data_IF_856150596060
#
_entry.id   IF_856150596060
#
_cell.length_a   1.000
_cell.length_b   1.000
_cell.length_c   1.000
_cell.angle_alpha   90.00
_cell.angle_beta   90.00
_cell.angle_gamma   90.00
#
_symmetry.space_group_name_H-M   'P 1'
#
loop_
_entity.id
_entity.type
_entity.pdbx_description
1 polymer ?
2 non-polymer ?
3 non-polymer ?
4 water ?
#
# COMPACT_ATOMS: atom_id res chain seq x y z
N UNK A 3 21.79 14.00 -14.65
CA UNK A 3 20.66 14.57 -13.83
C UNK A 3 19.91 13.49 -13.04
N UNK A 4 20.29 12.20 -13.25
CA UNK A 4 19.78 11.06 -12.46
C UNK A 4 20.93 10.37 -11.74
N UNK A 5 20.72 10.07 -10.45
CA UNK A 5 21.66 9.31 -9.63
C UNK A 5 21.32 7.83 -9.70
N UNK A 6 22.35 6.99 -9.80
CA UNK A 6 22.19 5.52 -9.78
C UNK A 6 22.75 4.96 -8.47
N UNK A 7 21.89 4.32 -7.69
CA UNK A 7 22.24 3.88 -6.35
C UNK A 7 21.97 2.40 -6.18
N UNK A 8 23.02 1.66 -5.89
CA UNK A 8 22.94 0.22 -5.63
C UNK A 8 22.57 -0.02 -4.17
N UNK A 9 21.39 -0.64 -3.93
CA UNK A 9 21.00 -0.82 -2.54
C UNK A 9 21.96 -1.75 -1.77
N UNK A 10 22.66 -2.65 -2.47
CA UNK A 10 23.53 -3.64 -1.79
C UNK A 10 24.73 -2.98 -1.19
N UNK A 11 25.07 -1.82 -1.69
CA UNK A 11 26.23 -1.10 -1.21
C UNK A 11 25.92 -0.31 0.05
N UNK A 12 24.77 0.34 0.03
CA UNK A 12 24.44 1.23 1.11
C UNK A 12 23.82 0.46 2.28
N UNK A 13 23.52 1.17 3.37
CA UNK A 13 23.05 0.49 4.59
C UNK A 13 21.55 0.30 4.58
N UNK A 14 21.08 -0.55 5.49
CA UNK A 14 19.63 -0.70 5.68
C UNK A 14 18.95 0.66 5.95
N UNK A 15 19.52 1.48 6.82
CA UNK A 15 18.94 2.80 7.06
C UNK A 15 18.92 3.67 5.78
N UNK A 16 19.97 3.57 4.94
CA UNK A 16 20.01 4.33 3.68
C UNK A 16 18.83 3.89 2.79
N UNK A 17 18.61 2.57 2.72
CA UNK A 17 17.54 2.05 1.87
C UNK A 17 16.18 2.42 2.43
N UNK A 18 16.07 2.30 3.75
CA UNK A 18 14.87 2.74 4.46
C UNK A 18 14.50 4.20 4.14
N UNK A 19 15.48 5.09 4.21
CA UNK A 19 15.25 6.49 3.88
C UNK A 19 14.76 6.66 2.43
N UNK A 20 15.37 5.96 1.46
CA UNK A 20 14.94 6.15 0.05
C UNK A 20 13.54 5.58 -0.16
N UNK A 21 13.25 4.42 0.41
CA UNK A 21 11.90 3.87 0.19
C UNK A 21 10.84 4.76 0.79
N UNK A 22 11.03 5.13 2.07
CA UNK A 22 10.01 5.90 2.76
C UNK A 22 9.86 7.33 2.24
N UNK A 23 10.90 7.85 1.58
CA UNK A 23 10.80 9.19 0.99
C UNK A 23 10.28 9.20 -0.44
N UNK A 24 10.36 8.03 -1.10
CA UNK A 24 9.91 7.90 -2.51
C UNK A 24 8.48 7.39 -2.64
N UNK A 25 8.15 6.36 -1.85
CA UNK A 25 6.81 5.72 -1.93
C UNK A 25 5.92 6.49 -0.97
N UNK A 26 5.42 7.60 -1.49
CA UNK A 26 4.60 8.54 -0.72
C UNK A 26 3.46 9.07 -1.57
N UNK A 27 2.37 9.50 -0.93
CA UNK A 27 2.07 9.41 0.51
C UNK A 27 1.57 7.98 0.82
N UNK A 28 1.68 7.55 2.07
CA UNK A 28 1.19 6.21 2.48
C UNK A 28 0.06 6.31 3.49
N UNK A 29 -1.02 5.60 3.23
CA UNK A 29 -2.14 5.64 4.19
C UNK A 29 -1.72 4.91 5.46
N UNK A 30 -2.27 5.32 6.61
CA UNK A 30 -1.82 4.77 7.90
C UNK A 30 -2.93 3.93 8.54
N UNK A 31 -2.66 2.63 8.74
CA UNK A 31 -3.64 1.72 9.43
C UNK A 31 -3.33 1.82 10.93
N UNK A 32 -4.33 2.15 11.75
CA UNK A 32 -4.13 2.00 13.21
C UNK A 32 -4.73 0.64 13.54
N UNK A 33 -3.91 -0.28 14.04
CA UNK A 33 -4.33 -1.68 14.11
C UNK A 33 -4.40 -2.12 15.58
N UNK A 34 -5.57 -2.65 15.99
CA UNK A 34 -5.67 -3.22 17.35
C UNK A 34 -5.67 -4.77 17.26
N UNK A 35 -5.22 -5.37 18.35
CA UNK A 35 -4.99 -6.83 18.41
C UNK A 35 -4.93 -7.16 19.90
N UNK A 36 -5.06 -8.44 20.23
CA UNK A 36 -5.15 -8.85 21.65
C UNK A 36 -4.14 -9.95 21.95
N UNK A 37 -3.54 -9.92 23.14
CA UNK A 37 -2.55 -10.91 23.55
C UNK A 37 -3.30 -12.16 24.05
N UNK A 38 -2.55 -13.23 24.34
CA UNK A 38 -3.17 -14.44 24.89
C UNK A 38 -3.90 -14.13 26.22
N UNK A 39 -3.32 -13.22 27.02
CA UNK A 39 -3.90 -12.87 28.31
C UNK A 39 -4.99 -11.80 28.23
N UNK A 40 -5.35 -11.40 27.00
CA UNK A 40 -6.45 -10.47 26.75
C UNK A 40 -6.16 -8.99 26.82
N UNK A 41 -4.88 -8.62 26.79
CA UNK A 41 -4.48 -7.21 26.79
C UNK A 41 -4.68 -6.63 25.37
N UNK A 42 -5.33 -5.47 25.30
CA UNK A 42 -5.54 -4.82 24.00
C UNK A 42 -4.31 -4.01 23.63
N UNK A 43 -3.76 -4.28 22.44
CA UNK A 43 -2.62 -3.56 21.90
C UNK A 43 -3.08 -2.75 20.69
N UNK A 44 -2.38 -1.67 20.42
CA UNK A 44 -2.64 -0.86 19.22
C UNK A 44 -1.37 -0.20 18.76
N UNK A 45 -1.21 -0.09 17.45
CA UNK A 45 -0.06 0.58 16.83
C UNK A 45 -0.40 1.00 15.41
N UNK A 46 0.24 2.07 14.92
CA UNK A 46 0.08 2.53 13.53
C UNK A 46 1.09 1.89 12.60
N UNK A 47 0.63 1.60 11.37
CA UNK A 47 1.44 1.00 10.32
C UNK A 47 1.15 1.68 8.98
N UNK A 48 2.18 2.26 8.35
CA UNK A 48 1.93 2.90 7.07
C UNK A 48 2.22 2.01 5.85
N UNK A 49 2.70 0.80 6.08
CA UNK A 49 2.90 -0.16 4.96
C UNK A 49 1.59 -0.92 4.77
N UNK A 50 0.59 -0.21 4.25
CA UNK A 50 -0.81 -0.60 4.31
C UNK A 50 -1.45 -0.34 2.97
N UNK A 51 -2.20 -1.29 2.45
CA UNK A 51 -2.99 -0.99 1.25
C UNK A 51 -4.08 -2.07 1.02
N UNK A 52 -4.84 -1.85 -0.05
CA UNK A 52 -5.82 -2.82 -0.51
C UNK A 52 -5.08 -3.95 -1.21
N UNK A 53 -5.66 -5.16 -1.14
CA UNK A 53 -5.18 -6.27 -1.91
C UNK A 53 -6.18 -6.63 -3.04
N UNK A 54 -7.45 -6.77 -2.68
CA UNK A 54 -8.50 -7.13 -3.62
C UNK A 54 -9.85 -6.78 -3.02
N UNK A 55 -10.87 -6.78 -3.89
CA UNK A 55 -12.25 -6.52 -3.45
C UNK A 55 -13.07 -7.78 -3.30
N UNK A 56 -12.61 -8.89 -3.90
CA UNK A 56 -13.38 -10.13 -3.89
C UNK A 56 -12.55 -11.28 -3.33
N UNK A 57 -12.73 -11.59 -2.05
CA UNK A 57 -13.47 -10.83 -1.04
C UNK A 57 -12.60 -9.63 -0.64
N UNK A 58 -13.12 -8.75 0.22
CA UNK A 58 -12.30 -7.57 0.59
C UNK A 58 -11.06 -8.01 1.36
N UNK A 59 -9.88 -7.80 0.74
CA UNK A 59 -8.60 -8.15 1.38
C UNK A 59 -7.73 -6.91 1.48
N UNK A 60 -7.02 -6.81 2.60
CA UNK A 60 -6.08 -5.71 2.85
C UNK A 60 -4.74 -6.29 3.31
N UNK A 61 -3.69 -5.47 3.23
CA UNK A 61 -2.35 -5.91 3.66
C UNK A 61 -1.77 -4.90 4.63
N UNK A 62 -1.02 -5.41 5.59
CA UNK A 62 -0.22 -4.56 6.49
C UNK A 62 1.11 -5.27 6.70
N UNK A 63 2.21 -4.58 6.39
CA UNK A 63 3.52 -5.20 6.57
C UNK A 63 4.12 -4.72 7.89
N UNK A 64 4.20 -5.64 8.86
CA UNK A 64 4.65 -5.30 10.21
C UNK A 64 6.12 -5.69 10.37
N UNK A 65 6.98 -4.72 10.62
CA UNK A 65 8.42 -5.00 10.67
C UNK A 65 8.75 -5.74 11.96
N UNK A 66 9.74 -6.61 11.90
CA UNK A 66 10.22 -7.31 13.09
C UNK A 66 11.22 -6.44 13.83
N UNK A 67 11.48 -6.80 15.08
CA UNK A 67 12.54 -6.15 15.86
C UNK A 67 13.58 -7.21 16.16
N UNK A 68 14.71 -7.10 15.47
CA UNK A 68 15.83 -8.05 15.55
C UNK A 68 15.39 -9.48 15.34
N UNK A 69 14.55 -9.67 14.32
CA UNK A 69 14.12 -10.99 13.95
C UNK A 69 12.94 -11.50 14.75
N UNK A 70 12.46 -10.72 15.72
CA UNK A 70 11.28 -11.11 16.53
C UNK A 70 10.01 -10.40 16.09
N UNK A 71 8.88 -11.11 16.07
CA UNK A 71 7.61 -10.44 15.70
C UNK A 71 7.25 -9.31 16.63
N UNK A 72 6.66 -8.25 16.10
CA UNK A 72 6.06 -7.26 16.99
C UNK A 72 4.73 -7.78 17.55
N UNK A 73 4.24 -7.13 18.61
CA UNK A 73 2.97 -7.55 19.24
C UNK A 73 1.86 -7.72 18.21
N UNK A 74 1.74 -6.78 17.28
CA UNK A 74 0.61 -6.84 16.36
C UNK A 74 0.62 -8.14 15.59
N UNK A 75 1.77 -8.54 15.04
CA UNK A 75 1.79 -9.76 14.24
C UNK A 75 1.67 -11.03 15.11
N UNK A 76 2.35 -11.07 16.25
CA UNK A 76 2.21 -12.20 17.18
C UNK A 76 0.72 -12.34 17.56
N UNK A 77 0.09 -11.21 17.92
CA UNK A 77 -1.32 -11.23 18.36
C UNK A 77 -2.29 -11.64 17.23
N UNK A 78 -2.05 -11.11 16.04
CA UNK A 78 -2.88 -11.43 14.88
C UNK A 78 -2.82 -12.92 14.56
N UNK A 79 -1.61 -13.49 14.62
CA UNK A 79 -1.43 -14.92 14.33
C UNK A 79 -2.09 -15.79 15.40
N UNK A 80 -1.92 -15.41 16.67
CA UNK A 80 -2.49 -16.22 17.76
C UNK A 80 -4.02 -16.19 17.78
N UNK A 81 -4.60 -15.01 17.61
CA UNK A 81 -6.06 -14.87 17.60
C UNK A 81 -6.71 -15.14 16.24
N UNK A 82 -5.95 -14.95 15.17
CA UNK A 82 -6.48 -15.02 13.81
C UNK A 82 -7.39 -13.86 13.46
N UNK A 83 -7.24 -12.75 14.19
CA UNK A 83 -8.17 -11.61 14.10
C UNK A 83 -7.44 -10.32 14.47
N UNK A 84 -7.94 -9.21 13.94
CA UNK A 84 -7.39 -7.88 14.27
C UNK A 84 -8.32 -6.83 13.66
N UNK A 85 -8.24 -5.59 14.16
CA UNK A 85 -9.08 -4.53 13.62
C UNK A 85 -8.17 -3.47 12.97
N UNK A 86 -8.51 -3.09 11.75
CA UNK A 86 -7.79 -2.01 11.05
C UNK A 86 -8.66 -0.75 11.06
N UNK A 87 -8.11 0.36 11.58
CA UNK A 87 -8.81 1.62 11.64
C UNK A 87 -8.16 2.58 10.66
N UNK A 88 -8.96 3.33 9.90
CA UNK A 88 -8.45 4.44 9.08
C UNK A 88 -7.98 5.57 9.99
N UNK A 89 -6.76 6.06 9.77
CA UNK A 89 -6.22 7.15 10.57
C UNK A 89 -6.66 8.48 9.98
N UNK A 90 -7.10 9.39 10.84
CA UNK A 90 -7.62 10.67 10.35
C UNK A 90 -7.24 11.81 11.29
N UNK A 91 -7.48 13.03 10.83
CA UNK A 91 -6.99 14.20 11.55
C UNK A 91 -7.55 14.31 12.96
N UNK A 92 -8.74 13.75 13.18
CA UNK A 92 -9.42 13.95 14.48
C UNK A 92 -8.78 13.17 15.62
N UNK A 93 -8.04 12.10 15.29
CA UNK A 93 -7.40 11.33 16.34
C UNK A 93 -5.97 10.89 16.06
N UNK A 94 -5.32 11.51 15.06
CA UNK A 94 -3.92 11.20 14.80
C UNK A 94 -3.00 11.49 16.02
N UNK A 95 -3.30 12.52 16.81
CA UNK A 95 -2.51 12.78 18.01
C UNK A 95 -2.48 11.58 18.96
N UNK A 96 -3.66 10.98 19.18
CA UNK A 96 -3.77 9.76 20.01
C UNK A 96 -3.05 8.56 19.34
N UNK A 97 -3.28 8.38 18.05
CA UNK A 97 -2.58 7.31 17.30
C UNK A 97 -1.06 7.44 17.50
N UNK A 98 -0.53 8.65 17.32
CA UNK A 98 0.89 8.86 17.52
C UNK A 98 1.38 8.47 18.94
N UNK A 99 0.58 8.74 19.96
CA UNK A 99 0.93 8.31 21.34
C UNK A 99 1.12 6.80 21.48
N UNK A 100 0.42 6.00 20.65
CA UNK A 100 0.54 4.52 20.72
C UNK A 100 1.77 3.93 20.02
N UNK A 101 2.53 4.75 19.29
CA UNK A 101 3.73 4.24 18.62
C UNK A 101 4.81 3.87 19.65
N UNK A 102 4.73 4.51 20.80
CA UNK A 102 5.63 4.26 21.93
C UNK A 102 5.80 2.79 22.30
N UNK A 103 6.98 2.43 22.78
CA UNK A 103 7.29 1.04 23.12
C UNK A 103 7.46 0.82 24.63
N UNK A 108 1.77 -3.47 28.95
CA UNK A 108 0.69 -2.50 29.10
C UNK A 108 -0.09 -2.27 27.81
N UNK A 109 -1.26 -1.65 27.95
CA UNK A 109 -2.13 -1.28 26.84
C UNK A 109 -1.83 0.14 26.32
N UNK A 110 -1.63 0.26 25.00
CA UNK A 110 -1.37 1.54 24.35
C UNK A 110 -2.65 2.37 24.31
N UNK A 111 -3.77 1.66 24.28
CA UNK A 111 -5.11 2.23 24.19
C UNK A 111 -5.39 3.08 25.43
N UNK A 112 -5.18 2.51 26.61
CA UNK A 112 -5.41 3.21 27.86
C UNK A 112 -4.54 4.44 27.95
N UNK A 113 -3.25 4.23 27.68
CA UNK A 113 -2.26 5.31 27.68
C UNK A 113 -2.70 6.49 26.81
N UNK A 114 -3.18 6.19 25.59
CA UNK A 114 -3.54 7.23 24.62
C UNK A 114 -4.96 7.74 24.79
N UNK A 115 -5.63 7.24 25.84
CA UNK A 115 -6.98 7.66 26.18
C UNK A 115 -7.99 7.31 25.10
N UNK A 116 -7.72 6.25 24.34
CA UNK A 116 -8.67 5.77 23.36
C UNK A 116 -9.68 4.83 24.02
N UNK A 117 -10.79 4.55 23.33
CA UNK A 117 -11.98 3.95 23.94
C UNK A 117 -12.34 2.63 23.28
N UNK A 118 -12.00 1.51 23.96
CA UNK A 118 -12.37 0.22 23.38
C UNK A 118 -13.84 0.09 23.03
N UNK A 119 -14.08 -0.59 21.92
CA UNK A 119 -15.42 -0.92 21.48
C UNK A 119 -15.48 -2.36 20.94
N UNK A 120 -16.40 -3.17 21.47
CA UNK A 120 -16.46 -4.59 21.10
C UNK A 120 -16.80 -4.74 19.61
N UNK A 121 -16.20 -5.73 18.96
CA UNK A 121 -16.50 -6.01 17.55
C UNK A 121 -17.74 -6.88 17.40
N UNK A 122 -18.33 -6.84 16.19
CA UNK A 122 -19.56 -7.58 15.89
C UNK A 122 -19.33 -9.07 15.53
N UNK A 123 -18.28 -9.34 14.75
CA UNK A 123 -17.97 -10.68 14.25
C UNK A 123 -16.79 -11.28 14.98
N UNK A 124 -15.68 -10.56 15.01
CA UNK A 124 -14.47 -11.04 15.69
C UNK A 124 -14.45 -10.67 17.18
N UNK A 125 -13.48 -11.22 17.91
CA UNK A 125 -13.38 -10.99 19.34
C UNK A 125 -12.27 -10.04 19.75
N UNK A 126 -11.73 -9.30 18.79
CA UNK A 126 -10.74 -8.24 19.08
C UNK A 126 -11.47 -6.90 19.07
N UNK A 127 -11.43 -6.13 20.18
CA UNK A 127 -12.06 -4.81 20.15
C UNK A 127 -11.35 -3.81 19.21
N UNK A 128 -12.11 -2.84 18.70
CA UNK A 128 -11.52 -1.65 18.04
C UNK A 128 -11.56 -0.48 19.00
N UNK A 129 -11.36 0.72 18.47
CA UNK A 129 -11.52 1.97 19.23
C UNK A 129 -12.61 2.84 18.63
N UNK A 130 -13.36 3.53 19.51
CA UNK A 130 -14.50 4.32 19.04
C UNK A 130 -14.10 5.55 18.25
N UNK A 131 -12.88 6.02 18.48
CA UNK A 131 -12.44 7.28 17.92
C UNK A 131 -12.36 7.27 16.40
N UNK A 132 -12.14 6.09 15.82
CA UNK A 132 -12.05 5.99 14.35
C UNK A 132 -13.41 6.24 13.70
N UNK A 133 -13.42 6.93 12.56
CA UNK A 133 -14.66 7.12 11.76
C UNK A 133 -14.88 5.98 10.77
N UNK A 134 -13.80 5.26 10.44
CA UNK A 134 -13.94 4.04 9.65
C UNK A 134 -13.05 2.97 10.25
N UNK A 135 -13.61 1.80 10.42
CA UNK A 135 -12.79 0.67 10.88
C UNK A 135 -13.30 -0.65 10.29
N UNK A 136 -12.39 -1.61 10.22
CA UNK A 136 -12.65 -2.87 9.52
C UNK A 136 -12.25 -4.04 10.41
N UNK A 137 -13.21 -4.90 10.74
CA UNK A 137 -12.88 -6.10 11.48
C UNK A 137 -12.29 -7.08 10.50
N UNK A 138 -11.12 -7.63 10.83
CA UNK A 138 -10.45 -8.56 9.89
C UNK A 138 -10.16 -9.91 10.48
N UNK A 139 -10.27 -10.92 9.62
CA UNK A 139 -9.69 -12.22 9.98
C UNK A 139 -8.36 -12.38 9.24
N UNK A 140 -7.41 -13.04 9.89
CA UNK A 140 -6.09 -13.20 9.29
C UNK A 140 -6.12 -14.30 8.25
N UNK A 141 -5.79 -13.96 6.99
CA UNK A 141 -5.69 -14.97 5.94
C UNK A 141 -4.27 -15.55 5.87
N UNK A 142 -3.26 -14.67 5.95
CA UNK A 142 -1.87 -15.09 5.79
C UNK A 142 -0.98 -14.20 6.64
N UNK A 143 0.09 -14.76 7.18
CA UNK A 143 1.15 -13.95 7.78
C UNK A 143 2.42 -14.48 7.12
N UNK A 144 3.00 -13.66 6.24
CA UNK A 144 4.07 -14.15 5.39
C UNK A 144 5.38 -13.46 5.77
N UNK A 145 6.34 -14.21 6.37
CA UNK A 145 7.59 -13.55 6.74
C UNK A 145 8.38 -13.25 5.48
N UNK A 146 8.92 -12.04 5.41
CA UNK A 146 9.66 -11.65 4.22
C UNK A 146 10.93 -10.91 4.57
N UNK A 147 11.86 -10.92 3.64
CA UNK A 147 13.14 -10.19 3.80
C UNK A 147 14.03 -10.76 4.88
N UNK A 148 15.06 -9.99 5.25
CA UNK A 148 15.96 -10.39 6.34
C UNK A 148 16.73 -11.65 5.97
N UNK A 149 16.92 -12.53 6.93
CA UNK A 149 17.47 -13.87 6.70
C UNK A 149 16.39 -14.90 6.97
N UNK A 150 16.61 -16.13 6.51
CA UNK A 150 15.66 -17.23 6.77
C UNK A 150 15.41 -17.37 8.28
N UNK A 151 16.46 -17.23 9.08
CA UNK A 151 16.31 -17.36 10.53
C UNK A 151 15.92 -16.05 11.21
N UNK A 152 16.06 -14.93 10.50
CA UNK A 152 15.69 -13.65 11.05
C UNK A 152 14.97 -12.80 9.98
N UNK A 153 13.68 -13.12 9.70
CA UNK A 153 12.97 -12.29 8.69
C UNK A 153 12.88 -10.83 9.09
N UNK A 154 12.66 -9.96 8.10
CA UNK A 154 12.59 -8.50 8.33
C UNK A 154 11.21 -8.04 8.71
N UNK A 155 10.20 -8.80 8.28
CA UNK A 155 8.81 -8.37 8.52
C UNK A 155 7.88 -9.54 8.40
N UNK A 156 6.64 -9.32 8.80
CA UNK A 156 5.52 -10.24 8.49
C UNK A 156 4.45 -9.47 7.75
N UNK A 157 4.20 -9.90 6.51
CA UNK A 157 3.16 -9.30 5.71
C UNK A 157 1.84 -9.98 6.08
N UNK A 158 0.94 -9.20 6.68
CA UNK A 158 -0.34 -9.70 7.12
C UNK A 158 -1.37 -9.43 6.04
N UNK A 159 -2.05 -10.49 5.59
CA UNK A 159 -3.17 -10.33 4.66
C UNK A 159 -4.44 -10.53 5.49
N UNK A 160 -5.30 -9.50 5.57
CA UNK A 160 -6.55 -9.63 6.36
C UNK A 160 -7.75 -9.64 5.44
N UNK A 161 -8.78 -10.42 5.80
CA UNK A 161 -10.04 -10.36 5.06
C UNK A 161 -11.04 -9.58 5.90
N UNK A 162 -11.67 -8.57 5.29
CA UNK A 162 -12.60 -7.73 6.05
C UNK A 162 -13.89 -8.50 6.20
N UNK A 163 -14.31 -8.65 7.47
CA UNK A 163 -15.59 -9.33 7.76
C UNK A 163 -16.70 -8.39 8.23
N UNK A 164 -16.33 -7.16 8.59
CA UNK A 164 -17.32 -6.12 8.91
C UNK A 164 -16.70 -4.75 8.73
N UNK A 165 -17.41 -3.84 8.04
CA UNK A 165 -17.01 -2.44 7.96
C UNK A 165 -17.87 -1.65 8.95
N UNK A 166 -17.29 -0.61 9.54
CA UNK A 166 -18.03 0.34 10.38
C UNK A 166 -17.67 1.71 9.82
N UNK A 167 -18.67 2.50 9.44
CA UNK A 167 -18.42 3.75 8.75
C UNK A 167 -19.32 4.84 9.33
N UNK A 168 -18.74 5.99 9.66
CA UNK A 168 -19.53 7.15 10.15
C UNK A 168 -20.58 7.55 9.12
N UNK A 169 -21.84 7.68 9.56
CA UNK A 169 -22.90 7.95 8.58
C UNK A 169 -22.67 9.24 7.79
N UNK A 170 -22.10 10.26 8.42
CA UNK A 170 -21.96 11.55 7.74
C UNK A 170 -20.94 11.44 6.61
N UNK A 171 -20.20 10.34 6.60
CA UNK A 171 -19.16 10.13 5.54
C UNK A 171 -19.68 9.31 4.39
N UNK A 172 -20.84 8.69 4.59
CA UNK A 172 -21.31 7.64 3.71
C UNK A 172 -22.45 8.15 2.86
N UNK A 173 -22.27 8.13 1.55
CA UNK A 173 -23.34 8.56 0.65
C UNK A 173 -23.58 7.48 -0.35
N UNK A 174 -24.59 6.68 -0.03
CA UNK A 174 -25.01 5.58 -0.87
C UNK A 174 -23.82 4.77 -1.40
N UNK A 175 -22.98 4.29 -0.48
CA UNK A 175 -21.89 3.43 -0.88
C UNK A 175 -20.56 4.09 -1.08
N UNK A 176 -20.55 5.42 -1.18
CA UNK A 176 -19.27 6.16 -1.39
C UNK A 176 -18.85 6.86 -0.12
N UNK A 177 -17.56 7.10 0.00
CA UNK A 177 -17.01 7.80 1.15
C UNK A 177 -16.59 9.22 0.78
N UNK A 178 -17.03 10.19 1.57
CA UNK A 178 -16.61 11.58 1.37
C UNK A 178 -15.19 11.81 1.89
N UNK A 179 -14.24 11.86 0.96
CA UNK A 179 -12.83 12.00 1.33
C UNK A 179 -12.54 13.26 2.15
N UNK A 180 -13.13 14.39 1.75
CA UNK A 180 -13.00 15.68 2.42
C UNK A 180 -13.55 15.66 3.86
N UNK A 181 -14.58 14.86 4.06
CA UNK A 181 -15.17 14.69 5.37
C UNK A 181 -14.30 13.78 6.23
N UNK A 182 -13.70 12.76 5.59
CA UNK A 182 -12.87 11.81 6.32
C UNK A 182 -11.58 12.42 6.88
N UNK A 183 -10.92 13.27 6.09
CA UNK A 183 -9.65 13.87 6.50
C UNK A 183 -8.61 12.82 6.90
N UNK A 184 -8.36 11.87 5.97
CA UNK A 184 -7.39 10.81 6.25
C UNK A 184 -5.98 11.42 6.39
N UNK A 185 -5.15 10.79 7.20
CA UNK A 185 -3.75 11.18 7.26
C UNK A 185 -2.84 10.12 6.65
N UNK A 186 -1.72 10.63 6.13
CA UNK A 186 -0.77 9.79 5.42
C UNK A 186 0.63 10.03 5.99
N UNK A 187 1.49 9.03 5.82
CA UNK A 187 2.87 9.12 6.27
C UNK A 187 3.80 9.42 5.10
N UNK A 188 4.77 10.30 5.36
CA UNK A 188 5.87 10.52 4.44
C UNK A 188 7.18 9.97 5.06
N UNK A 189 8.32 10.62 4.82
CA UNK A 189 9.56 10.13 5.39
C UNK A 189 9.77 10.76 6.77
N UNK A 190 10.67 10.19 7.56
CA UNK A 190 10.93 10.75 8.90
C UNK A 190 9.67 10.78 9.75
N UNK A 191 9.50 11.86 10.54
CA UNK A 191 8.26 12.04 11.32
C UNK A 191 7.29 12.94 10.59
N UNK A 192 7.35 12.94 9.26
CA UNK A 192 6.49 13.79 8.48
C UNK A 192 5.23 13.07 8.06
N UNK A 193 4.14 13.81 8.11
CA UNK A 193 2.81 13.33 7.67
C UNK A 193 2.22 14.32 6.70
N UNK A 194 1.17 13.90 6.01
CA UNK A 194 0.45 14.81 5.14
C UNK A 194 -1.05 14.65 5.34
N UNK A 195 -1.75 15.78 5.32
CA UNK A 195 -3.18 15.79 5.15
C UNK A 195 -3.55 15.40 3.73
N UNK A 196 -4.82 15.14 3.48
CA UNK A 196 -5.27 14.85 2.11
C UNK A 196 -5.07 16.05 1.18
N UNK A 197 -4.47 15.83 0.02
CA UNK A 197 -4.24 16.94 -0.89
C UNK A 197 -5.38 17.29 -1.83
N UNK A 198 -5.13 18.32 -2.63
CA UNK A 198 -6.05 18.82 -3.63
C UNK A 198 -6.40 17.74 -4.64
N UNK A 199 -7.69 17.56 -4.87
CA UNK A 199 -8.16 16.51 -5.73
C UNK A 199 -8.25 16.98 -7.16
N UNK A 200 -8.11 16.03 -8.07
CA UNK A 200 -8.31 16.24 -9.48
C UNK A 200 -8.81 14.95 -10.12
N UNK A 201 -9.50 15.09 -11.25
CA UNK A 201 -10.02 13.90 -11.92
C UNK A 201 -9.19 13.40 -13.08
N UNK A 202 -9.03 12.09 -13.13
CA UNK A 202 -8.51 11.42 -14.30
C UNK A 202 -9.37 10.20 -14.62
N UNK B 1 -23.69 12.93 16.23
CA UNK B 1 -22.37 13.11 16.91
C UNK B 1 -21.48 11.86 16.88
N UNK B 2 -22.05 10.66 16.94
CA UNK B 2 -21.27 9.49 16.55
C UNK B 2 -22.07 8.40 15.85
N UNK B 3 -22.92 8.78 14.90
CA UNK B 3 -23.73 7.77 14.22
C UNK B 3 -22.83 6.91 13.32
N UNK B 4 -22.72 5.62 13.64
CA UNK B 4 -21.89 4.68 12.89
C UNK B 4 -22.74 3.59 12.21
N UNK B 5 -22.45 3.32 10.93
CA UNK B 5 -23.10 2.25 10.17
C UNK B 5 -22.29 0.95 10.20
N UNK B 6 -23.00 -0.17 10.38
CA UNK B 6 -22.40 -1.50 10.24
C UNK B 6 -22.71 -2.05 8.87
N UNK B 7 -21.66 -2.44 8.13
CA UNK B 7 -21.85 -2.92 6.76
C UNK B 7 -21.19 -4.28 6.62
N UNK B 8 -22.01 -5.28 6.27
CA UNK B 8 -21.52 -6.63 6.11
C UNK B 8 -21.12 -6.90 4.66
N UNK B 9 -19.83 -7.21 4.39
CA UNK B 9 -19.42 -7.37 3.00
C UNK B 9 -20.13 -8.54 2.27
N UNK B 10 -20.61 -9.50 3.05
CA UNK B 10 -21.38 -10.61 2.49
C UNK B 10 -22.79 -10.22 2.01
N UNK B 11 -23.27 -9.04 2.44
CA UNK B 11 -24.60 -8.55 2.10
C UNK B 11 -24.58 -7.44 1.06
N UNK B 12 -23.44 -7.27 0.39
CA UNK B 12 -23.41 -6.33 -0.70
C UNK B 12 -22.53 -6.89 -1.80
N UNK B 13 -22.55 -6.22 -2.95
CA UNK B 13 -21.86 -6.75 -4.14
C UNK B 13 -20.35 -6.49 -4.11
N UNK B 14 -19.63 -7.18 -4.99
CA UNK B 14 -18.21 -6.92 -5.16
C UNK B 14 -17.96 -5.44 -5.47
N UNK B 15 -18.77 -4.86 -6.34
CA UNK B 15 -18.59 -3.45 -6.67
C UNK B 15 -18.83 -2.59 -5.43
N UNK B 16 -19.84 -2.92 -4.64
CA UNK B 16 -20.05 -2.20 -3.37
C UNK B 16 -18.83 -2.28 -2.43
N UNK B 17 -18.25 -3.47 -2.30
CA UNK B 17 -17.06 -3.64 -1.44
C UNK B 17 -15.86 -2.87 -2.01
N UNK B 18 -15.73 -2.91 -3.32
CA UNK B 18 -14.71 -2.14 -4.04
C UNK B 18 -14.82 -0.66 -3.74
N UNK B 19 -16.03 -0.11 -3.84
CA UNK B 19 -16.25 1.32 -3.58
C UNK B 19 -15.90 1.69 -2.15
N UNK B 20 -16.23 0.81 -1.20
CA UNK B 20 -15.91 1.11 0.17
C UNK B 20 -14.40 1.03 0.44
N UNK B 21 -13.73 0.02 -0.11
CA UNK B 21 -12.28 -0.09 0.13
C UNK B 21 -11.55 1.07 -0.52
N UNK B 22 -11.87 1.36 -1.80
CA UNK B 22 -11.14 2.39 -2.51
C UNK B 22 -11.46 3.81 -2.02
N UNK B 23 -12.63 3.98 -1.35
CA UNK B 23 -12.95 5.28 -0.76
C UNK B 23 -12.44 5.47 0.64
N UNK B 24 -12.15 4.36 1.35
CA UNK B 24 -11.72 4.41 2.76
C UNK B 24 -10.21 4.40 2.92
N UNK B 25 -9.55 3.60 2.09
CA UNK B 25 -8.09 3.42 2.22
C UNK B 25 -7.47 4.37 1.22
N UNK B 26 -7.34 5.61 1.69
CA UNK B 26 -6.87 6.73 0.87
C UNK B 26 -5.97 7.62 1.72
N UNK B 27 -5.07 8.39 1.07
CA UNK B 27 -4.75 8.36 -0.37
C UNK B 27 -3.84 7.18 -0.62
N UNK B 28 -3.82 6.67 -1.86
CA UNK B 28 -2.93 5.53 -2.18
C UNK B 28 -1.83 5.95 -3.17
N UNK B 29 -0.58 5.58 -2.90
CA UNK B 29 0.48 5.91 -3.85
C UNK B 29 0.30 5.07 -5.11
N UNK B 30 0.78 5.57 -6.25
CA UNK B 30 0.51 4.90 -7.53
C UNK B 30 1.81 4.43 -8.16
N UNK B 31 1.95 3.12 -8.30
CA UNK B 31 3.11 2.54 -8.97
C UNK B 31 2.86 2.54 -10.48
N UNK B 32 3.78 3.12 -11.25
CA UNK B 32 3.68 3.00 -12.71
C UNK B 32 4.68 1.91 -13.06
N UNK B 33 4.15 0.78 -13.55
CA UNK B 33 4.99 -0.44 -13.65
C UNK B 33 5.20 -0.83 -15.11
N UNK B 34 6.47 -1.01 -15.50
CA UNK B 34 6.78 -1.50 -16.86
C UNK B 34 7.27 -2.93 -16.77
N UNK B 35 6.97 -3.68 -17.83
CA UNK B 35 7.26 -5.10 -17.88
C UNK B 35 7.31 -5.45 -19.37
N UNK B 36 7.90 -6.61 -19.70
CA UNK B 36 8.11 -6.95 -21.12
C UNK B 36 7.50 -8.31 -21.42
N UNK B 37 6.81 -8.41 -22.58
CA UNK B 37 6.18 -9.68 -22.99
C UNK B 37 7.22 -10.65 -23.57
N UNK B 38 6.82 -11.93 -23.75
CA UNK B 38 7.72 -12.90 -24.38
C UNK B 38 8.05 -12.47 -25.83
N UNK B 39 7.20 -11.64 -26.42
CA UNK B 39 7.41 -11.19 -27.82
C UNK B 39 8.27 -9.93 -27.90
N UNK B 40 8.62 -9.38 -26.74
CA UNK B 40 9.54 -8.22 -26.65
C UNK B 40 8.90 -6.87 -26.48
N UNK B 41 7.59 -6.84 -26.24
CA UNK B 41 6.85 -5.58 -26.21
C UNK B 41 6.86 -4.99 -24.80
N UNK B 42 7.08 -3.66 -24.71
CA UNK B 42 7.15 -3.00 -23.41
C UNK B 42 5.76 -2.54 -22.95
N UNK B 43 5.21 -3.19 -21.92
CA UNK B 43 3.95 -2.80 -21.37
C UNK B 43 4.16 -1.83 -20.21
N UNK B 44 3.13 -1.03 -19.92
CA UNK B 44 3.15 -0.15 -18.74
C UNK B 44 1.73 0.07 -18.29
N UNK B 45 1.56 0.15 -16.96
CA UNK B 45 0.24 0.44 -16.37
C UNK B 45 0.39 0.93 -14.95
N UNK B 46 -0.56 1.75 -14.47
CA UNK B 46 -0.56 2.22 -13.11
C UNK B 46 -1.33 1.28 -12.19
N UNK B 47 -0.83 1.18 -10.95
CA UNK B 47 -1.43 0.33 -9.91
C UNK B 47 -1.39 1.08 -8.58
N UNK B 48 -2.56 1.37 -7.98
CA UNK B 48 -2.56 2.07 -6.71
C UNK B 48 -2.51 1.14 -5.50
N UNK B 49 -2.56 -0.19 -5.72
CA UNK B 49 -2.47 -1.12 -4.58
C UNK B 49 -0.99 -1.43 -4.38
N UNK B 50 -0.28 -0.41 -3.90
CA UNK B 50 1.18 -0.34 -3.92
C UNK B 50 1.69 0.12 -2.53
N UNK B 51 2.71 -0.55 -2.03
CA UNK B 51 3.36 0.00 -0.83
C UNK B 51 4.72 -0.63 -0.61
N UNK B 52 5.37 -0.17 0.46
CA UNK B 52 6.63 -0.77 0.91
C UNK B 52 6.34 -2.08 1.65
N UNK B 53 7.25 -3.05 1.56
CA UNK B 53 7.14 -4.29 2.37
C UNK B 53 8.22 -4.28 3.48
N UNK B 54 9.46 -3.97 3.12
CA UNK B 54 10.57 -3.99 4.09
C UNK B 54 11.73 -3.18 3.54
N UNK B 55 12.69 -2.85 4.40
CA UNK B 55 13.90 -2.13 3.92
C UNK B 55 15.13 -3.03 3.82
N UNK B 56 15.07 -4.21 4.44
CA UNK B 56 16.21 -5.15 4.49
C UNK B 56 15.80 -6.52 3.94
N UNK B 57 16.06 -6.79 2.65
CA UNK B 57 16.50 -5.87 1.60
C UNK B 57 15.29 -5.01 1.19
N UNK B 58 15.48 -3.99 0.35
CA UNK B 58 14.32 -3.15 -0.05
C UNK B 58 13.31 -3.97 -0.82
N UNK B 59 12.12 -4.15 -0.23
CA UNK B 59 11.03 -4.93 -0.83
C UNK B 59 9.79 -4.05 -0.94
N UNK B 60 9.10 -4.20 -2.09
CA UNK B 60 7.86 -3.44 -2.35
C UNK B 60 6.78 -4.42 -2.82
N UNK B 61 5.52 -3.98 -2.72
CA UNK B 61 4.41 -4.84 -3.19
C UNK B 61 3.51 -4.10 -4.15
N UNK B 62 2.98 -4.84 -5.13
CA UNK B 62 1.97 -4.27 -6.03
C UNK B 62 0.95 -5.38 -6.25
N UNK B 63 -0.32 -5.10 -5.92
CA UNK B 63 -1.36 -6.10 -6.15
C UNK B 63 -2.01 -5.88 -7.50
N UNK B 64 -1.86 -6.86 -8.39
CA UNK B 64 -2.35 -6.73 -9.78
C UNK B 64 -3.58 -7.65 -9.93
N UNK B 65 -4.71 -7.06 -10.29
CA UNK B 65 -5.96 -7.87 -10.34
C UNK B 65 -5.92 -8.81 -11.54
N UNK B 66 -6.61 -9.95 -11.41
CA UNK B 66 -6.77 -10.88 -12.53
C UNK B 66 -8.05 -10.51 -13.27
N UNK B 67 -8.19 -11.07 -14.47
CA UNK B 67 -9.44 -10.94 -15.23
C UNK B 67 -10.05 -12.33 -15.35
N UNK B 68 -11.19 -12.50 -14.68
CA UNK B 68 -11.86 -13.80 -14.64
C UNK B 68 -10.85 -14.95 -14.36
N UNK B 69 -10.01 -14.74 -13.35
CA UNK B 69 -9.12 -15.81 -12.91
C UNK B 69 -7.82 -15.92 -13.69
N UNK B 70 -7.65 -15.09 -14.72
CA UNK B 70 -6.42 -15.10 -15.52
C UNK B 70 -5.53 -13.89 -15.24
N UNK B 71 -4.24 -14.15 -15.13
CA UNK B 71 -3.25 -13.07 -14.90
C UNK B 71 -3.27 -12.00 -15.96
N UNK B 72 -3.17 -10.73 -15.54
CA UNK B 72 -3.04 -9.56 -16.41
C UNK B 72 -1.62 -9.57 -16.99
N UNK B 73 -1.40 -8.82 -18.07
CA UNK B 73 -0.11 -8.73 -18.73
C UNK B 73 1.03 -8.44 -17.73
N UNK B 74 0.80 -7.46 -16.86
CA UNK B 74 1.89 -7.05 -15.95
C UNK B 74 2.37 -8.24 -15.11
N UNK B 75 1.43 -9.03 -14.55
CA UNK B 75 1.83 -10.19 -13.73
C UNK B 75 2.47 -11.30 -14.53
N UNK B 76 1.86 -11.61 -15.68
CA UNK B 76 2.45 -12.60 -16.59
C UNK B 76 3.88 -12.24 -16.96
N UNK B 77 4.08 -10.97 -17.34
CA UNK B 77 5.40 -10.52 -17.79
C UNK B 77 6.40 -10.52 -16.61
N UNK B 78 5.94 -10.12 -15.43
CA UNK B 78 6.83 -10.09 -14.27
C UNK B 78 7.26 -11.50 -13.88
N UNK B 79 6.35 -12.46 -13.97
CA UNK B 79 6.69 -13.82 -13.61
C UNK B 79 7.62 -14.44 -14.67
N UNK B 80 7.28 -14.22 -15.94
CA UNK B 80 8.06 -14.78 -17.04
C UNK B 80 9.50 -14.29 -17.04
N UNK B 81 9.70 -12.97 -16.95
CA UNK B 81 11.06 -12.37 -16.91
C UNK B 81 11.71 -12.38 -15.52
N UNK B 82 10.90 -12.47 -14.47
CA UNK B 82 11.38 -12.30 -13.09
C UNK B 82 11.84 -10.88 -12.78
N UNK B 83 11.38 -9.91 -13.57
CA UNK B 83 11.90 -8.52 -13.54
C UNK B 83 10.79 -7.57 -13.91
N UNK B 84 10.86 -6.37 -13.36
CA UNK B 84 9.93 -5.29 -13.75
C UNK B 84 10.46 -3.99 -13.17
N UNK B 85 9.99 -2.86 -13.69
CA UNK B 85 10.44 -1.57 -13.12
C UNK B 85 9.24 -0.87 -12.47
N UNK B 86 9.46 -0.33 -11.27
CA UNK B 86 8.42 0.42 -10.57
C UNK B 86 8.82 1.88 -10.56
N UNK B 87 7.96 2.73 -11.11
CA UNK B 87 8.23 4.16 -11.14
C UNK B 87 7.30 4.87 -10.17
N UNK B 88 7.83 5.89 -9.51
CA UNK B 88 6.97 6.77 -8.71
C UNK B 88 6.20 7.70 -9.67
N UNK B 89 4.90 7.80 -9.45
CA UNK B 89 4.02 8.66 -10.25
C UNK B 89 3.99 10.05 -9.69
N UNK B 90 4.13 11.03 -10.58
CA UNK B 90 4.17 12.42 -10.12
C UNK B 90 3.48 13.37 -11.09
N UNK B 91 3.27 14.62 -10.64
CA UNK B 91 2.50 15.57 -11.44
C UNK B 91 3.11 15.83 -12.83
N UNK B 92 4.43 15.62 -12.97
CA UNK B 92 5.10 15.97 -14.26
C UNK B 92 4.74 15.02 -15.40
N UNK B 93 4.24 13.82 -15.08
CA UNK B 93 3.89 12.90 -16.17
C UNK B 93 2.61 12.09 -15.91
N UNK B 94 1.81 12.52 -14.92
CA UNK B 94 0.56 11.81 -14.64
C UNK B 94 -0.41 11.83 -15.84
N UNK B 95 -0.34 12.88 -16.66
CA UNK B 95 -1.17 12.87 -17.88
C UNK B 95 -0.86 11.64 -18.76
N UNK B 96 0.44 11.34 -18.96
CA UNK B 96 0.85 10.21 -19.76
C UNK B 96 0.54 8.91 -19.03
N UNK B 97 0.77 8.88 -17.72
CA UNK B 97 0.42 7.67 -16.93
C UNK B 97 -1.06 7.35 -17.15
N UNK B 98 -1.91 8.37 -17.09
CA UNK B 98 -3.36 8.12 -17.26
C UNK B 98 -3.68 7.52 -18.63
N UNK B 99 -2.96 7.98 -19.65
CA UNK B 99 -3.14 7.44 -21.00
C UNK B 99 -2.87 5.96 -21.06
N UNK B 100 -1.95 5.47 -20.23
CA UNK B 100 -1.63 4.05 -20.27
C UNK B 100 -2.69 3.15 -19.66
N UNK B 101 -3.60 3.72 -18.86
CA UNK B 101 -4.49 2.92 -18.01
C UNK B 101 -5.58 2.23 -18.83
N UNK B 102 -5.85 2.79 -20.01
CA UNK B 102 -6.80 2.21 -20.95
C UNK B 102 -6.37 0.81 -21.41
N UNK B 103 -7.31 0.05 -21.96
CA UNK B 103 -7.02 -1.33 -22.37
C UNK B 103 -6.75 -1.47 -23.86
N UNK B 104 -5.46 -1.62 -24.16
CA UNK B 104 -4.98 -2.02 -25.47
C UNK B 104 -5.09 -3.53 -25.60
N UNK B 105 -5.14 -4.03 -26.83
CA UNK B 105 -4.93 -5.46 -27.03
C UNK B 105 -3.58 -5.88 -26.44
N UNK B 106 -3.45 -7.15 -26.04
CA UNK B 106 -2.17 -7.66 -25.57
C UNK B 106 -1.08 -7.43 -26.61
N UNK B 107 0.14 -7.24 -26.10
CA UNK B 107 1.30 -7.10 -26.95
C UNK B 107 1.29 -5.82 -27.79
N UNK B 108 0.68 -4.78 -27.22
CA UNK B 108 0.80 -3.40 -27.71
C UNK B 108 1.36 -2.51 -26.59
N UNK B 109 2.31 -1.66 -26.91
CA UNK B 109 3.04 -0.90 -25.89
C UNK B 109 2.28 0.35 -25.48
N UNK B 110 1.80 0.38 -24.23
CA UNK B 110 1.17 1.59 -23.71
C UNK B 110 2.20 2.70 -23.61
N UNK B 111 3.47 2.33 -23.41
CA UNK B 111 4.52 3.31 -23.30
C UNK B 111 4.62 4.13 -24.59
N UNK B 112 4.69 3.44 -25.72
CA UNK B 112 4.76 4.15 -27.01
C UNK B 112 3.46 4.92 -27.32
N UNK B 113 2.30 4.33 -27.02
CA UNK B 113 1.03 5.04 -27.18
C UNK B 113 1.01 6.36 -26.41
N UNK B 114 1.51 6.34 -25.17
CA UNK B 114 1.48 7.52 -24.30
C UNK B 114 2.63 8.52 -24.54
N UNK B 115 3.45 8.24 -25.55
CA UNK B 115 4.54 9.15 -25.95
C UNK B 115 5.61 9.21 -24.85
N UNK B 116 5.74 8.11 -24.10
CA UNK B 116 6.78 8.02 -23.06
C UNK B 116 8.02 7.40 -23.68
N UNK B 117 9.14 7.48 -22.96
CA UNK B 117 10.45 7.20 -23.56
C UNK B 117 11.18 6.09 -22.83
N UNK B 118 11.36 4.93 -23.49
CA UNK B 118 12.08 3.83 -22.81
C UNK B 118 13.50 4.24 -22.42
N UNK B 119 13.95 3.74 -21.27
CA UNK B 119 15.33 3.90 -20.85
C UNK B 119 15.81 2.56 -20.30
N UNK B 120 16.92 2.07 -20.84
CA UNK B 120 17.39 0.75 -20.48
C UNK B 120 17.82 0.70 -19.00
N UNK B 121 17.57 -0.44 -18.37
CA UNK B 121 17.93 -0.69 -16.98
C UNK B 121 19.38 -1.22 -16.89
N UNK B 122 19.99 -1.05 -15.72
CA UNK B 122 21.40 -1.39 -15.49
C UNK B 122 21.59 -2.85 -15.07
N UNK B 123 20.68 -3.36 -14.23
CA UNK B 123 20.81 -4.71 -13.64
C UNK B 123 19.86 -5.66 -14.34
N UNK B 124 18.62 -5.23 -14.53
CA UNK B 124 17.61 -6.09 -15.16
C UNK B 124 17.50 -5.75 -16.63
N UNK B 125 16.73 -6.58 -17.34
CA UNK B 125 16.53 -6.53 -18.80
C UNK B 125 15.20 -5.91 -19.23
N UNK B 126 14.48 -5.31 -18.29
CA UNK B 126 13.24 -4.61 -18.57
C UNK B 126 13.51 -3.10 -18.49
N UNK B 127 13.24 -2.37 -19.58
CA UNK B 127 13.42 -0.92 -19.54
C UNK B 127 12.38 -0.23 -18.65
N UNK B 128 12.73 0.97 -18.17
CA UNK B 128 11.76 1.87 -17.57
C UNK B 128 11.43 3.00 -18.54
N UNK B 129 10.90 4.08 -17.98
CA UNK B 129 10.66 5.30 -18.75
C UNK B 129 11.47 6.47 -18.21
N UNK B 130 12.00 7.28 -19.12
CA UNK B 130 12.83 8.42 -18.77
C UNK B 130 12.08 9.52 -18.01
N UNK B 131 10.76 9.65 -18.28
CA UNK B 131 9.96 10.70 -17.69
C UNK B 131 9.85 10.63 -16.15
N UNK B 132 10.01 9.44 -15.55
CA UNK B 132 9.96 9.36 -14.08
C UNK B 132 11.15 10.04 -13.42
N UNK B 133 10.91 10.66 -12.27
CA UNK B 133 11.97 11.25 -11.45
C UNK B 133 12.56 10.24 -10.45
N UNK B 134 11.80 9.19 -10.13
CA UNK B 134 12.34 8.12 -9.29
C UNK B 134 11.82 6.83 -9.88
N UNK B 135 12.74 5.90 -10.13
CA UNK B 135 12.35 4.55 -10.52
C UNK B 135 13.22 3.50 -9.91
N UNK B 136 12.67 2.30 -9.81
CA UNK B 136 13.32 1.21 -9.10
C UNK B 136 13.30 -0.02 -9.96
N UNK B 137 14.48 -0.55 -10.26
CA UNK B 137 14.57 -1.82 -10.98
C UNK B 137 14.28 -2.89 -9.97
N UNK B 138 13.33 -3.76 -10.31
CA UNK B 138 12.97 -4.85 -9.39
C UNK B 138 13.16 -6.25 -9.97
N UNK B 139 13.53 -7.17 -9.09
CA UNK B 139 13.39 -8.59 -9.41
C UNK B 139 12.19 -9.14 -8.62
N UNK B 140 11.55 -10.14 -9.19
CA UNK B 140 10.36 -10.68 -8.56
C UNK B 140 10.78 -11.66 -7.47
N UNK B 141 10.47 -11.31 -6.23
CA UNK B 141 10.78 -12.21 -5.11
C UNK B 141 9.74 -13.31 -5.01
N UNK B 142 8.47 -12.92 -5.13
CA UNK B 142 7.39 -13.92 -5.20
C UNK B 142 6.14 -13.26 -5.76
N UNK B 143 5.28 -14.08 -6.37
CA UNK B 143 3.96 -13.62 -6.79
C UNK B 143 2.99 -14.49 -5.98
N UNK B 144 2.06 -13.85 -5.29
CA UNK B 144 1.16 -14.54 -4.36
C UNK B 144 -0.28 -14.43 -4.89
N UNK B 145 -0.86 -15.54 -5.41
CA UNK B 145 -2.24 -15.45 -5.88
C UNK B 145 -3.12 -15.32 -4.64
N UNK B 146 -4.09 -14.42 -4.69
CA UNK B 146 -4.97 -14.17 -3.50
C UNK B 146 -6.40 -13.89 -3.89
N UNK B 147 -7.33 -14.16 -2.95
CA UNK B 147 -8.73 -13.80 -3.14
C UNK B 147 -9.43 -14.68 -4.18
N UNK B 148 -10.64 -14.27 -4.58
CA UNK B 148 -11.42 -14.99 -5.58
C UNK B 148 -11.82 -16.36 -5.03
N UNK B 149 -11.70 -17.37 -5.88
CA UNK B 149 -12.05 -18.74 -5.50
C UNK B 149 -10.81 -19.61 -5.55
N UNK B 150 -10.90 -20.80 -4.94
CA UNK B 150 -9.85 -21.84 -4.98
C UNK B 150 -9.28 -21.92 -6.41
N UNK B 151 -10.18 -21.96 -7.39
CA UNK B 151 -9.77 -22.16 -8.79
C UNK B 151 -9.55 -20.88 -9.59
N UNK B 152 -10.06 -19.75 -9.10
CA UNK B 152 -9.94 -18.49 -9.84
C UNK B 152 -9.57 -17.33 -8.90
N UNK B 153 -8.24 -17.16 -8.64
CA UNK B 153 -7.79 -16.03 -7.76
C UNK B 153 -8.25 -14.68 -8.28
N UNK B 154 -8.42 -13.70 -7.37
CA UNK B 154 -8.85 -12.37 -7.75
C UNK B 154 -7.64 -11.53 -8.18
N UNK B 155 -6.46 -11.88 -7.67
CA UNK B 155 -5.28 -11.01 -7.91
C UNK B 155 -4.00 -11.75 -7.68
N UNK B 156 -2.87 -11.13 -8.04
CA UNK B 156 -1.55 -11.63 -7.68
C UNK B 156 -0.85 -10.49 -7.01
N UNK B 157 -0.40 -10.76 -5.79
CA UNK B 157 0.36 -9.75 -5.05
C UNK B 157 1.82 -9.98 -5.40
N UNK B 158 2.41 -9.01 -6.10
CA UNK B 158 3.81 -9.14 -6.57
C UNK B 158 4.69 -8.53 -5.51
N UNK B 159 5.66 -9.32 -5.03
CA UNK B 159 6.67 -8.80 -4.09
C UNK B 159 7.95 -8.59 -4.88
N UNK B 160 8.40 -7.34 -4.98
CA UNK B 160 9.58 -7.02 -5.80
C UNK B 160 10.71 -6.62 -4.89
N UNK B 161 11.91 -7.06 -5.22
CA UNK B 161 13.11 -6.64 -4.51
C UNK B 161 13.81 -5.61 -5.37
N UNK B 162 14.04 -4.43 -4.79
CA UNK B 162 14.71 -3.34 -5.53
C UNK B 162 16.19 -3.69 -5.66
N UNK B 163 16.67 -3.72 -6.91
CA UNK B 163 18.10 -4.00 -7.18
C UNK B 163 18.85 -2.75 -7.68
N UNK B 164 18.10 -1.71 -8.04
CA UNK B 164 18.71 -0.41 -8.37
C UNK B 164 17.70 0.70 -8.16
N UNK B 165 18.15 1.78 -7.52
CA UNK B 165 17.35 3.00 -7.42
C UNK B 165 17.92 3.99 -8.42
N UNK B 166 17.04 4.74 -9.09
CA UNK B 166 17.42 5.86 -9.96
C UNK B 166 16.65 7.07 -9.45
N UNK B 167 17.36 8.12 -9.04
CA UNK B 167 16.72 9.27 -8.37
C UNK B 167 17.18 10.57 -8.97
N UNK B 168 16.26 11.46 -9.34
CA UNK B 168 16.66 12.77 -9.89
C UNK B 168 17.53 13.52 -8.86
N UNK B 169 18.69 14.04 -9.32
CA UNK B 169 19.63 14.64 -8.38
C UNK B 169 18.96 15.81 -7.66
N UNK B 170 18.11 16.57 -8.35
CA UNK B 170 17.47 17.72 -7.69
C UNK B 170 16.53 17.38 -6.54
N UNK B 171 16.11 16.11 -6.47
CA UNK B 171 15.22 15.63 -5.39
C UNK B 171 15.96 15.07 -4.20
N UNK B 172 17.24 14.79 -4.36
CA UNK B 172 17.96 13.99 -3.37
C UNK B 172 18.80 14.91 -2.50
N UNK B 173 18.68 14.75 -1.19
CA UNK B 173 19.45 15.57 -0.24
C UNK B 173 19.79 14.76 1.00
N UNK B 174 21.06 14.45 1.19
CA UNK B 174 21.53 13.72 2.35
C UNK B 174 20.75 12.42 2.54
N UNK B 175 20.44 11.74 1.43
CA UNK B 175 19.80 10.43 1.51
C UNK B 175 18.30 10.48 1.56
N UNK B 176 17.76 11.70 1.57
CA UNK B 176 16.34 11.91 1.66
C UNK B 176 15.79 12.49 0.35
N UNK B 177 14.48 12.38 0.19
CA UNK B 177 13.79 12.86 -1.01
C UNK B 177 12.96 14.09 -0.68
N UNK B 178 13.09 15.15 -1.48
CA UNK B 178 12.27 16.35 -1.28
C UNK B 178 10.86 16.10 -1.78
N UNK B 179 9.95 15.87 -0.83
CA UNK B 179 8.57 15.53 -1.18
C UNK B 179 7.89 16.62 -2.02
N UNK B 180 8.11 17.89 -1.66
CA UNK B 180 7.48 18.96 -2.44
C UNK B 180 8.09 19.13 -3.82
N UNK B 181 9.36 18.77 -4.00
CA UNK B 181 9.96 18.78 -5.33
C UNK B 181 9.47 17.61 -6.18
N UNK B 182 9.22 16.46 -5.54
CA UNK B 182 8.71 15.27 -6.22
C UNK B 182 7.29 15.46 -6.76
N UNK B 183 6.41 16.06 -5.96
CA UNK B 183 5.00 16.24 -6.34
C UNK B 183 4.35 14.89 -6.70
N UNK B 184 4.40 13.96 -5.75
CA UNK B 184 3.82 12.64 -6.03
C UNK B 184 2.31 12.76 -6.21
N UNK B 185 1.74 11.87 -7.03
CA UNK B 185 0.27 11.81 -7.11
C UNK B 185 -0.28 10.56 -6.44
N UNK B 186 -1.51 10.66 -5.93
CA UNK B 186 -2.13 9.53 -5.27
C UNK B 186 -3.52 9.31 -5.81
N UNK B 187 -4.05 8.11 -5.57
CA UNK B 187 -5.38 7.72 -6.05
C UNK B 187 -6.41 7.74 -4.91
N UNK B 188 -7.60 8.23 -5.25
CA UNK B 188 -8.71 8.16 -4.30
C UNK B 188 -9.79 7.21 -4.88
N UNK B 189 -11.05 7.47 -4.58
CA UNK B 189 -12.09 6.63 -5.15
C UNK B 189 -12.48 7.15 -6.55
N UNK B 190 -13.09 6.29 -7.34
CA UNK B 190 -13.61 6.70 -8.65
C UNK B 190 -12.45 7.07 -9.54
N UNK B 191 -12.62 8.07 -10.39
CA UNK B 191 -11.45 8.48 -11.13
C UNK B 191 -10.88 9.77 -10.53
N UNK B 192 -10.94 9.86 -9.18
CA UNK B 192 -10.32 10.96 -8.46
C UNK B 192 -8.90 10.65 -7.99
N UNK B 193 -8.03 11.64 -8.16
CA UNK B 193 -6.66 11.57 -7.68
C UNK B 193 -6.42 12.70 -6.70
N UNK B 194 -5.24 12.73 -6.07
CA UNK B 194 -4.93 13.82 -5.17
C UNK B 194 -3.44 14.18 -5.29
N UNK B 195 -3.16 15.48 -5.26
CA UNK B 195 -1.79 15.98 -5.12
C UNK B 195 -1.36 15.78 -3.67
N UNK B 196 -0.08 16.02 -3.37
CA UNK B 196 0.45 15.84 -2.05
C UNK B 196 -0.18 16.90 -1.14
N UNK B 197 -0.69 16.50 0.01
CA UNK B 197 -1.31 17.46 0.93
C UNK B 197 -0.35 18.22 1.83
N UNK B 198 -0.94 19.09 2.64
CA UNK B 198 -0.17 19.89 3.58
C UNK B 198 0.53 19.01 4.58
N UNK B 199 1.81 19.27 4.78
CA UNK B 199 2.59 18.46 5.70
C UNK B 199 2.45 18.92 7.15
N UNK B 200 2.67 17.99 8.06
CA UNK B 200 2.79 18.28 9.47
C UNK B 200 3.70 17.26 10.12
N UNK B 201 4.24 17.64 11.26
CA UNK B 201 5.15 16.79 12.01
C UNK B 201 4.56 16.49 13.37
N UNK B 202 4.80 15.27 13.86
CA UNK B 202 4.38 14.91 15.20
C UNK B 202 5.58 14.50 16.06
X LIG C 1 -14.60 -7.59 20.77
X LIG D 1 6.40 -1.73 11.71
X LIG E 1 -21.35 -9.81 -7.37
X LIG E 1 -20.49 -10.93 -7.75
X LIG E 1 -21.03 -9.38 -6.02
X LIG E 1 -22.75 -10.23 -7.41
X LIG E 1 -21.22 -8.73 -8.32
X LIG F 1 -5.21 -4.10 -11.44
X LIG G 1 7.77 -1.91 -27.38
#
# INVERSE_FOLDING_TARGET
>A
SNAMLSINPNEQTEKDNYKLLTGSIIPRPVAFVTSVTKEGVLNGAPYSYFNIVAANPPLISVSVQRKAGERKDTSRNAIEKGEFVVHISDESYVAAINETAANLPPNESEIELAKLTPIESEVISVPGVKEANIRMECVLERAIPLGGTEDSPACDLLIGRVVRFHVAEHLYEKGRIHAEGLKPISRLAGHNYAKLGEQFELVRPI
>B
SNAMLSINPNEQTEKDNYKLLTGSIIPRPVAFVTSVTKEGVLNGAPYSYFNIVAANPPLISVSVQRKAGERKDTSRNAIEKGEFVVHISDESYVAAINETAANLPPNESEIELAKLTPIESEVISVPGVKEANIRMECVLERAIPLGGTEDSPACDLLIGRVVRFHVAEHLYEKGRIHAEGLKPISRLAGHNYAKLGEQFELVRPI
>C hetero
1 CL CL
>D hetero
1 CL CL
>E hetero
1 SO4 S O1 O2 O3 O4
>F hetero
1 CL CL
>G hetero
1 CL CL
#
